data_IF_575308963800
#
_entry.id   IF_575308963800
#
_cell.length_a   1.000
_cell.length_b   1.000
_cell.length_c   1.000
_cell.angle_alpha   90.00
_cell.angle_beta   90.00
_cell.angle_gamma   90.00
#
_symmetry.space_group_name_H-M   'P 1'
#
loop_
_entity.id
_entity.type
_entity.pdbx_description
1 polymer ?
#
# COMPACT_ATOMS: atom_id res chain seq x y z
N UNK A 1 30.22 46.03 -37.49
CA UNK A 1 28.90 46.34 -37.56
C UNK A 1 28.76 44.90 -37.76
N UNK A 2 27.15 44.35 -36.53
CA UNK A 2 27.13 43.36 -36.21
C UNK A 2 26.17 43.26 -34.63
N UNK A 3 25.03 43.06 -35.00
CA UNK A 3 24.48 43.59 -34.04
C UNK A 3 24.16 42.37 -32.79
N UNK A 4 24.80 42.47 -31.47
CA UNK A 4 24.93 41.15 -30.54
C UNK A 4 22.98 40.53 -30.20
N UNK A 5 22.75 39.79 -30.12
CA UNK A 5 21.61 38.87 -29.66
C UNK A 5 21.74 38.98 -28.72
N UNK A 6 20.81 39.41 -27.64
CA UNK A 6 20.75 39.40 -26.27
C UNK A 6 20.33 38.02 -25.13
N UNK A 7 21.17 37.77 -24.96
CA UNK A 7 20.40 36.25 -23.96
C UNK A 7 19.45 37.10 -22.47
N UNK A 8 18.68 36.27 -22.96
CA UNK A 8 17.42 36.65 -21.73
C UNK A 8 17.53 34.80 -21.28
N UNK A 9 18.22 35.87 -20.00
CA UNK A 9 18.20 34.79 -18.59
C UNK A 9 16.63 34.65 -18.21
N UNK A 10 16.27 33.16 -18.46
CA UNK A 10 14.96 32.09 -17.97
C UNK A 10 15.22 31.79 -16.60
N UNK A 11 15.10 32.61 -15.29
CA UNK A 11 15.61 31.99 -14.63
C UNK A 11 14.48 30.19 -13.73
N UNK A 12 15.15 29.90 -13.30
CA UNK A 12 14.79 28.59 -12.74
C UNK A 12 12.99 28.38 -12.24
N UNK A 13 12.34 27.45 -12.54
CA UNK A 13 11.03 27.16 -12.18
C UNK A 13 10.84 26.06 -11.94
N UNK A 14 10.85 25.34 -10.52
CA UNK A 14 10.35 23.96 -10.19
C UNK A 14 9.18 23.20 -11.20
N UNK A 15 9.58 22.63 -12.06
CA UNK A 15 8.06 21.72 -12.39
C UNK A 15 7.94 20.65 -11.78
N UNK A 16 7.62 20.76 -10.09
CA UNK A 16 7.45 20.09 -9.31
C UNK A 16 5.78 19.55 -9.90
N UNK A 17 5.36 18.44 -10.54
CA UNK A 17 4.36 17.85 -10.71
C UNK A 17 3.22 17.65 -9.00
N UNK A 18 3.15 18.99 -8.53
CA UNK A 18 2.37 18.77 -7.28
C UNK A 18 0.70 18.88 -7.60
N UNK A 19 -0.05 17.38 -8.16
CA UNK A 19 -1.42 17.51 -8.48
C UNK A 19 -1.56 18.45 -6.92
N UNK A 20 -1.62 19.81 -6.74
CA UNK A 20 -2.32 20.37 -6.24
C UNK A 20 -3.67 19.65 -5.53
N UNK A 21 -4.04 19.32 -4.79
CA UNK A 21 -5.54 18.84 -4.40
C UNK A 21 -6.25 20.06 -4.52
N UNK A 22 -7.32 19.69 -5.49
CA UNK A 22 -8.29 20.93 -5.75
C UNK A 22 -8.76 20.77 -4.66
N UNK A 23 -9.52 21.86 -3.82
CA UNK A 23 -9.96 21.99 -2.76
C UNK A 23 -11.28 21.25 -3.18
N UNK A 24 -11.35 20.22 -2.18
CA UNK A 24 -13.17 19.77 -2.55
C UNK A 24 -13.68 20.76 -1.95
N UNK A 25 -14.38 21.60 -3.14
CA UNK A 25 -15.20 22.38 -2.89
C UNK A 25 -16.67 21.57 -2.11
N UNK A 26 -16.34 21.85 -0.93
CA UNK A 26 -17.83 21.75 -0.08
C UNK A 26 -18.93 22.03 -1.13
N UNK A 27 -19.99 21.14 -1.59
CA UNK A 27 -21.19 21.10 -2.34
C UNK A 27 -21.80 21.76 -2.02
N UNK A 28 -21.76 22.88 -3.09
CA UNK A 28 -22.20 24.64 -2.72
C UNK A 28 -23.69 24.02 -2.29
N UNK A 29 -23.81 24.91 -1.09
CA UNK A 29 -24.78 24.67 -0.27
C UNK A 29 -26.07 25.04 -0.72
N UNK A 30 -27.24 24.01 -1.33
CA UNK A 30 -28.36 24.13 -0.97
C UNK A 30 -29.09 24.11 0.36
N UNK A 31 -28.46 25.25 1.41
CA UNK A 31 -28.62 25.20 2.61
C UNK A 31 -29.89 26.16 3.19
N UNK A 32 -30.06 27.34 2.28
CA UNK A 32 -30.99 28.27 2.64
C UNK A 32 -32.13 28.82 2.79
N UNK A 33 -33.64 27.63 2.03
CA UNK A 33 -34.44 27.54 2.02
C UNK A 33 -35.34 26.20 2.90
N UNK A 34 -34.62 25.52 2.69
CA UNK A 34 -35.23 23.87 2.83
C UNK A 34 -35.21 24.24 4.51
N UNK A 35 -34.46 24.65 5.80
CA UNK A 35 -34.61 24.60 7.17
C UNK A 35 -35.64 25.34 7.26
N UNK A 36 -36.50 26.32 6.96
CA UNK A 36 -37.43 26.88 7.66
C UNK A 36 -38.93 26.14 7.60
N UNK A 37 -39.32 25.36 6.21
CA UNK A 37 -40.26 24.84 6.36
C UNK A 37 -40.68 23.17 7.37
N UNK A 38 -39.20 22.57 7.12
CA UNK A 38 -38.91 21.71 8.10
C UNK A 38 -39.10 21.93 9.38
N UNK A 39 -38.76 23.00 9.93
CA UNK A 39 -39.23 23.61 11.42
C UNK A 39 -40.06 23.85 11.74
N UNK A 40 -41.18 24.39 10.62
CA UNK A 40 -42.78 25.08 10.68
C UNK A 40 -43.67 23.42 10.45
N UNK A 41 -43.29 22.28 9.99
CA UNK A 41 -43.98 21.01 9.97
C UNK A 41 -43.48 20.19 11.26
N UNK A 42 -42.19 20.37 11.64
CA UNK A 42 -41.92 19.59 12.89
C UNK A 42 -43.00 20.31 14.01
N UNK A 43 -42.89 21.75 14.02
CA UNK A 43 -44.16 22.34 14.80
C UNK A 43 -45.53 21.61 14.63
N UNK A 44 -46.01 21.62 13.75
CA UNK A 44 -47.65 21.45 13.42
C UNK A 44 -47.68 20.07 13.12
N UNK A 45 -46.54 19.03 12.68
CA UNK A 45 -46.90 17.81 12.61
C UNK A 45 -45.68 16.88 13.10
N UNK A 46 -45.28 17.09 14.49
CA UNK A 46 -44.14 16.46 15.58
C UNK A 46 -44.00 15.17 14.50
N UNK A 47 -44.60 14.27 15.46
CA UNK A 47 -44.81 12.42 14.61
C UNK A 47 -44.79 12.54 13.75
N UNK A 48 -45.16 12.71 12.71
CA UNK A 48 -45.28 12.38 11.01
C UNK A 48 -44.10 13.06 10.34
N UNK A 49 -43.10 14.11 10.64
CA UNK A 49 -41.95 14.92 10.33
C UNK A 49 -41.56 13.94 10.96
N UNK A 50 -41.08 13.31 11.92
CA UNK A 50 -40.01 12.64 12.71
C UNK A 50 -39.89 11.31 11.98
N UNK A 51 -41.40 10.63 11.70
CA UNK A 51 -41.22 9.11 11.12
C UNK A 51 -40.77 9.51 9.25
N UNK A 52 -41.58 10.21 9.18
CA UNK A 52 -40.69 10.83 7.57
C UNK A 52 -38.87 10.50 7.47
N UNK A 53 -38.39 11.50 7.89
CA UNK A 53 -36.90 11.89 8.49
C UNK A 53 -36.27 10.11 8.93
N UNK A 54 -36.87 10.14 9.45
CA UNK A 54 -36.15 8.74 9.79
C UNK A 54 -36.37 7.53 8.58
N UNK A 55 -37.41 7.48 7.66
CA UNK A 55 -37.94 6.50 6.79
C UNK A 55 -36.56 7.00 5.38
N UNK A 56 -36.80 8.23 5.68
CA UNK A 56 -35.45 8.72 4.66
C UNK A 56 -34.23 8.25 5.15
N UNK A 57 -33.54 8.82 6.37
CA UNK A 57 -31.86 8.67 7.27
C UNK A 57 -31.79 6.92 6.72
N UNK A 58 -33.02 5.78 7.18
CA UNK A 58 -33.01 4.57 6.51
C UNK A 58 -33.07 4.01 5.17
N UNK A 59 -33.20 4.82 4.57
CA UNK A 59 -33.05 5.01 3.14
C UNK A 59 -31.64 5.30 2.42
N UNK A 60 -31.67 6.35 3.26
CA UNK A 60 -30.05 6.83 2.52
C UNK A 60 -29.33 6.11 3.45
N UNK A 61 -29.07 5.41 4.63
CA UNK A 61 -28.22 4.43 4.68
C UNK A 61 -28.09 3.11 4.14
N UNK A 62 -29.24 2.51 3.68
CA UNK A 62 -29.50 1.63 2.71
C UNK A 62 -28.94 1.62 1.24
N UNK A 63 -28.85 2.82 0.86
CA UNK A 63 -28.45 3.17 -0.32
C UNK A 63 -26.86 2.96 -0.24
N UNK A 64 -26.44 3.87 0.90
CA UNK A 64 -25.09 4.41 0.71
C UNK A 64 -24.52 2.52 1.41
N UNK A 65 -24.79 1.96 1.86
CA UNK A 65 -24.63 0.42 2.36
C UNK A 65 -24.55 -0.56 0.98
N UNK A 66 -25.60 -0.35 0.01
CA UNK A 66 -25.04 -1.32 -0.75
C UNK A 66 -24.54 -0.90 -2.02
N UNK A 67 -24.53 1.13 -2.50
CA UNK A 67 -23.10 1.72 -2.78
C UNK A 67 -21.67 1.15 -1.82
N UNK A 68 -21.94 0.72 -0.86
CA UNK A 68 -20.52 0.41 -0.51
C UNK A 68 -20.23 -1.20 -0.76
N UNK A 69 -21.04 -1.99 -0.52
CA UNK A 69 -21.04 -3.35 -0.87
C UNK A 69 -20.43 -3.54 -2.23
N UNK A 70 -20.89 -2.83 -3.61
CA UNK A 70 -21.00 -2.88 -4.69
C UNK A 70 -19.68 -2.33 -5.17
N UNK A 71 -19.17 -1.28 -4.75
CA UNK A 71 -17.34 -0.91 -4.64
C UNK A 71 -16.72 -1.72 -4.29
N UNK A 72 -16.91 -2.09 -2.74
CA UNK A 72 -16.23 -3.52 -2.15
C UNK A 72 -15.91 -4.61 -3.32
N UNK A 73 -16.96 -4.95 -3.72
CA UNK A 73 -17.44 -5.96 -4.72
C UNK A 73 -16.64 -6.11 -6.02
N UNK A 74 -15.95 -4.88 -6.62
CA UNK A 74 -15.91 -4.58 -7.68
C UNK A 74 -13.88 -4.12 -7.02
N UNK A 75 -13.91 -3.66 -6.35
CA UNK A 75 -12.13 -4.00 -6.10
C UNK A 75 -11.32 -5.33 -5.26
N UNK A 76 -12.83 -5.88 -5.27
CA UNK A 76 -12.19 -7.38 -5.36
C UNK A 76 -11.89 -8.06 -6.76
N UNK A 77 -13.06 -7.93 -7.22
CA UNK A 77 -12.71 -8.37 -8.83
C UNK A 77 -11.69 -7.75 -9.23
N UNK A 78 -11.26 -6.65 -9.19
CA UNK A 78 -10.04 -6.17 -9.98
C UNK A 78 -8.67 -6.27 -9.25
N UNK A 79 -8.94 -6.38 -7.72
CA UNK A 79 -7.56 -7.08 -7.03
C UNK A 79 -7.51 -8.44 -8.16
N UNK A 80 -8.35 -9.69 -7.92
CA UNK A 80 -8.02 -10.84 -8.69
C UNK A 80 -7.71 -10.68 -10.18
N UNK A 81 -7.87 -9.93 -10.69
CA UNK A 81 -8.27 -9.94 -12.38
C UNK A 81 -6.16 -9.27 -11.92
N UNK A 82 -6.10 -8.35 -11.42
CA UNK A 82 -4.36 -7.88 -11.57
C UNK A 82 -3.40 -9.14 -11.03
N UNK A 83 -3.76 -9.89 -9.50
CA UNK A 83 -3.17 -11.30 -9.31
C UNK A 83 -2.93 -12.38 -10.52
N UNK A 84 -4.18 -12.31 -11.76
CA UNK A 84 -4.16 -13.33 -12.64
C UNK A 84 -2.87 -12.45 -13.52
N UNK A 85 -3.06 -11.53 -13.79
CA UNK A 85 -2.56 -11.00 -15.29
C UNK A 85 -1.14 -10.88 -14.67
N UNK A 86 -0.45 -10.86 -13.23
CA UNK A 86 0.69 -10.78 -12.46
C UNK A 86 1.32 -12.07 -12.63
N UNK A 87 0.36 -13.33 -12.50
CA UNK A 87 0.60 -14.51 -12.81
C UNK A 87 1.03 -14.76 -14.10
N UNK A 88 0.10 -14.32 -15.23
CA UNK A 88 0.81 -14.56 -16.85
C UNK A 88 2.00 -13.76 -16.78
N UNK A 89 1.92 -12.87 -16.25
CA UNK A 89 3.36 -11.96 -16.32
C UNK A 89 5.15 -12.83 -16.18
N UNK A 90 4.58 -13.22 -14.55
CA UNK A 90 5.53 -14.07 -13.75
C UNK A 90 5.98 -15.42 -14.85
N UNK A 91 5.11 -16.16 -15.12
CA UNK A 91 5.00 -17.14 -16.11
C UNK A 91 5.94 -16.72 -17.45
N UNK A 92 5.48 -15.59 -18.15
CA UNK A 92 5.84 -15.28 -19.36
C UNK A 92 7.10 -14.92 -19.33
N UNK A 93 7.88 -14.17 -18.47
CA UNK A 93 9.14 -13.82 -17.87
C UNK A 93 9.89 -14.94 -17.99
N UNK A 94 9.23 -15.85 -16.58
CA UNK A 94 10.28 -17.42 -16.31
C UNK A 94 10.66 -18.39 -17.71
N UNK A 95 9.41 -18.12 -18.98
CA UNK A 95 9.62 -18.80 -20.12
C UNK A 95 10.29 -18.48 -21.29
N UNK A 96 10.19 -16.90 -21.04
CA UNK A 96 11.26 -15.74 -21.89
C UNK A 96 12.60 -15.68 -22.37
N UNK A 97 13.14 -14.66 -22.80
CA UNK A 97 14.17 -14.07 -23.31
C UNK A 97 14.94 -14.05 -21.94
N UNK A 98 16.13 -14.65 -21.93
CA UNK A 98 17.18 -14.46 -21.17
C UNK A 98 17.17 -12.89 -20.76
N UNK A 99 16.78 -12.01 -18.83
CA UNK A 99 16.74 -10.86 -19.00
C UNK A 99 18.33 -10.41 -19.62
N UNK A 100 18.37 -9.17 -19.70
CA UNK A 100 19.22 -8.24 -19.92
C UNK A 100 19.68 -7.21 -19.02
N UNK A 101 18.23 -6.95 -18.78
CA UNK A 101 18.45 -5.92 -17.31
C UNK A 101 17.09 -6.51 -16.46
N UNK A 102 17.68 -5.64 -15.22
CA UNK A 102 16.34 -5.82 -14.09
C UNK A 102 15.07 -5.75 -14.04
N UNK A 103 15.10 -4.70 -15.08
CA UNK A 103 13.35 -3.86 -15.66
C UNK A 103 13.34 -4.67 -16.33
N UNK A 104 13.33 -5.75 -17.11
CA UNK A 104 12.78 -6.76 -18.05
C UNK A 104 11.83 -7.42 -16.96
N UNK A 105 12.14 -7.99 -16.15
CA UNK A 105 11.21 -8.74 -14.97
C UNK A 105 10.19 -7.77 -14.45
N UNK A 106 10.34 -6.35 -14.47
CA UNK A 106 9.33 -5.46 -14.28
C UNK A 106 7.58 -5.94 -14.31
N UNK A 107 6.96 -5.74 -13.40
CA UNK A 107 5.60 -5.91 -13.36
C UNK A 107 5.03 -5.61 -12.09
N UNK A 108 3.68 -4.91 -12.07
CA UNK A 108 3.17 -4.19 -10.54
C UNK A 108 1.98 -4.70 -10.48
N UNK A 109 1.66 -5.33 -9.37
CA UNK A 109 -0.07 -5.68 -9.11
C UNK A 109 0.23 -5.27 -6.98
N UNK A 110 1.04 -5.16 -6.48
CA UNK A 110 0.82 -4.54 -5.17
C UNK A 110 1.92 -3.54 -4.80
N UNK A 111 2.95 -3.68 -5.53
CA UNK A 111 4.09 -3.22 -4.87
C UNK A 111 4.29 -1.41 -5.08
N UNK A 112 5.28 -0.43 -5.03
CA UNK A 112 4.75 0.52 -5.72
C UNK A 112 5.06 1.07 -7.03
N UNK A 113 6.10 0.27 -7.75
CA UNK A 113 7.04 0.48 -8.64
C UNK A 113 6.86 -1.28 -9.20
N UNK A 114 8.17 -1.95 -10.14
CA UNK A 114 7.76 -2.68 -10.55
C UNK A 114 8.53 -3.88 -10.01
N UNK A 115 8.66 -4.00 -8.64
CA UNK A 115 9.45 -4.97 -7.55
C UNK A 115 8.47 -5.84 -7.34
N UNK A 116 7.51 -6.28 -7.70
CA UNK A 116 6.83 -7.56 -7.42
C UNK A 116 7.00 -8.53 -9.16
N UNK A 117 7.71 -8.14 -10.16
CA UNK A 117 7.93 -8.86 -11.29
C UNK A 117 9.71 -8.87 -10.66
N UNK A 118 10.38 -8.65 -10.44
CA UNK A 118 11.56 -8.43 -10.02
C UNK A 118 12.29 -9.22 -8.81
N UNK A 119 11.00 -9.39 -7.68
CA UNK A 119 11.33 -10.42 -6.93
C UNK A 119 10.86 -11.95 -6.57
N UNK A 120 9.39 -11.43 -8.11
CA UNK A 120 9.14 -12.98 -8.03
C UNK A 120 10.04 -13.33 -9.42
N UNK A 121 10.72 -12.86 -10.22
CA UNK A 121 12.25 -13.38 -10.83
C UNK A 121 13.19 -13.86 -9.58
N UNK A 122 13.38 -12.87 -9.55
CA UNK A 122 14.77 -13.37 -7.99
C UNK A 122 14.43 -14.47 -7.41
N UNK A 123 13.42 -14.72 -6.95
CA UNK A 123 12.91 -16.09 -6.06
C UNK A 123 13.21 -17.33 -6.90
N UNK A 124 13.32 -16.98 -8.08
CA UNK A 124 13.33 -18.27 -8.99
C UNK A 124 14.68 -18.59 -9.05
N UNK A 125 15.17 -17.75 -9.43
CA UNK A 125 17.03 -17.80 -9.69
C UNK A 125 17.84 -17.73 -8.50
N UNK A 126 17.60 -17.42 -7.24
CA UNK A 126 18.04 -17.74 -5.75
C UNK A 126 17.68 -19.16 -5.32
N UNK A 127 18.40 -19.94 -4.77
CA UNK A 127 18.22 -20.87 -3.92
C UNK A 127 18.04 -20.46 -2.62
N UNK A 128 16.25 -19.86 -2.29
CA UNK A 128 15.92 -19.54 -1.22
C UNK A 128 15.60 -20.92 -0.13
N UNK A 129 16.30 -20.65 1.05
CA UNK A 129 16.12 -21.64 2.28
C UNK A 129 14.13 -21.84 2.96
N UNK A 130 13.72 -21.19 2.60
CA UNK A 130 12.49 -21.81 2.92
C UNK A 130 11.37 -19.97 2.18
N UNK A 131 9.91 -20.70 2.00
CA UNK A 131 8.79 -19.55 1.66
C UNK A 131 8.98 -18.51 2.97
N UNK A 132 9.52 -17.32 3.24
CA UNK A 132 8.91 -16.87 4.62
C UNK A 132 9.70 -15.18 4.35
N UNK A 133 8.82 -14.38 4.47
CA UNK A 133 9.61 -12.92 3.93
C UNK A 133 9.47 -12.45 5.68
N UNK A 134 10.22 -11.05 5.76
CA UNK A 134 10.16 -10.12 6.90
C UNK A 134 10.02 -8.96 6.30
N UNK A 135 8.80 -8.03 6.05
CA UNK A 135 9.22 -6.72 5.70
C UNK A 135 8.64 -5.62 6.79
N UNK A 136 9.40 -4.73 6.33
CA UNK A 136 9.60 -3.10 8.03
C UNK A 136 9.16 -2.06 7.06
N UNK A 137 8.32 -1.67 7.53
CA UNK A 137 7.63 0.16 6.96
C UNK A 137 6.47 -0.33 6.13
N UNK A 138 5.44 -1.12 6.09
CA UNK A 138 4.59 -1.31 5.38
C UNK A 138 3.27 -0.73 5.45
N UNK A 139 3.39 0.62 6.47
CA UNK A 139 1.87 1.42 6.70
C UNK A 139 1.08 0.31 6.77
N UNK A 140 -0.25 0.18 5.72
CA UNK A 140 -1.55 -1.31 5.55
C UNK A 140 -0.91 -2.43 4.96
N UNK A 141 -0.02 -2.30 4.48
CA UNK A 141 0.24 -3.36 3.80
C UNK A 141 -0.04 -3.32 2.58
N UNK A 142 -0.77 -2.37 2.14
CA UNK A 142 -1.92 -2.49 0.25
C UNK A 142 -0.61 -2.11 -0.52
N UNK A 143 0.18 -1.31 -0.29
CA UNK A 143 1.32 -1.66 -1.30
C UNK A 143 2.30 -2.06 -0.52
N UNK A 144 3.17 -3.05 -1.32
CA UNK A 144 4.06 -3.73 -0.42
C UNK A 144 5.00 -4.98 -1.70
N UNK A 145 6.47 -4.60 -1.10
CA UNK A 145 7.21 -5.72 -2.20
C UNK A 145 6.82 -7.00 -2.01
N UNK A 146 6.67 -7.85 -0.88
CA UNK A 146 6.15 -9.44 -0.39
C UNK A 146 4.81 -9.41 -0.56
N UNK A 147 3.47 -8.59 -1.15
CA UNK A 147 2.53 -8.86 -0.91
C UNK A 147 2.22 -9.94 -2.31
N UNK A 148 2.56 -9.58 -3.56
CA UNK A 148 2.40 -10.68 -4.68
C UNK A 148 2.86 -11.92 -4.01
N UNK A 149 3.65 -12.14 -3.78
CA UNK A 149 4.80 -13.31 -3.37
C UNK A 149 3.38 -13.73 -2.04
N UNK A 150 3.21 -13.28 -1.49
CA UNK A 150 2.03 -13.77 -0.60
C UNK A 150 0.80 -14.63 -0.89
N UNK A 151 0.73 -14.04 -2.06
CA UNK A 151 -0.72 -13.68 -2.62
C UNK A 151 -0.59 -15.07 -3.54
N UNK A 152 0.84 -15.44 -4.59
CA UNK A 152 0.99 -16.10 -5.98
C UNK A 152 2.05 -17.65 -5.31
N UNK A 153 2.60 -16.97 -4.30
CA UNK A 153 2.91 -18.73 -3.78
C UNK A 153 2.97 -18.94 -2.20
N UNK A 154 2.02 -18.41 -1.61
CA UNK A 154 1.34 -18.49 -0.26
C UNK A 154 2.65 -18.39 0.86
N UNK A 155 3.57 -17.24 0.87
CA UNK A 155 4.81 -17.27 1.39
C UNK A 155 4.48 -16.92 3.08
N UNK A 156 5.10 -17.32 3.81
CA UNK A 156 4.31 -17.10 5.07
C UNK A 156 5.37 -15.38 5.33
N UNK A 157 4.50 -14.42 6.16
CA UNK A 157 4.98 -13.21 5.94
C UNK A 157 4.75 -12.87 7.97
N UNK A 158 6.25 -12.09 7.93
CA UNK A 158 6.12 -11.28 9.76
C UNK A 158 6.03 -9.49 8.80
N UNK A 159 5.74 -8.59 9.37
CA UNK A 159 5.33 -7.53 8.82
C UNK A 159 5.06 -6.35 10.00
N UNK A 160 6.23 -5.58 10.02
CA UNK A 160 6.60 -4.71 10.86
C UNK A 160 5.73 -3.18 10.32
N UNK A 161 5.35 -2.41 11.01
CA UNK A 161 4.84 -0.85 10.90
C UNK A 161 4.80 0.31 11.97
N UNK A 162 5.22 1.49 12.21
CA UNK A 162 4.81 2.10 13.18
C UNK A 162 3.31 2.41 13.71
N UNK A 163 2.54 2.08 13.06
CA UNK A 163 1.24 2.94 12.94
C UNK A 163 0.31 1.39 13.18
N UNK A 164 -0.12 0.27 14.34
CA UNK A 164 -0.32 -0.72 14.73
C UNK A 164 -2.32 -0.33 13.86
N UNK A 165 -2.92 0.30 13.84
CA UNK A 165 -4.60 1.00 13.51
C UNK A 165 -4.76 0.00 12.14
N UNK A 166 -4.01 -0.08 11.41
CA UNK A 166 -4.08 -0.46 10.08
C UNK A 166 -3.87 -2.16 9.91
N UNK A 167 -3.17 -2.43 10.52
CA UNK A 167 -2.69 -3.98 10.53
C UNK A 167 -3.53 -5.08 10.72
N UNK A 168 -4.80 -5.20 10.83
CA UNK A 168 -5.69 -6.41 11.91
C UNK A 168 -7.12 -6.05 11.05
N UNK A 169 -7.14 -5.09 10.47
CA UNK A 169 -8.92 -5.25 10.00
C UNK A 169 -9.12 -5.90 8.56
N UNK A 170 -7.95 -5.77 7.77
CA UNK A 170 -7.76 -7.10 6.30
C UNK A 170 -8.16 -8.11 6.39
N UNK A 171 -9.00 -9.19 5.23
CA UNK A 171 -9.51 -10.41 5.56
C UNK A 171 -7.85 -11.00 5.17
N UNK A 172 -6.81 -10.69 4.53
CA UNK A 172 -5.61 -11.03 4.09
C UNK A 172 -4.71 -11.74 5.57
N UNK A 173 -5.17 -11.23 6.48
CA UNK A 173 -4.25 -11.85 7.98
C UNK A 173 -4.80 -12.96 8.50
N UNK A 174 -6.10 -13.50 8.28
CA UNK A 174 -6.81 -14.90 8.06
C UNK A 174 -6.58 -15.89 7.40
N UNK A 175 -6.44 -15.13 6.22
CA UNK A 175 -6.08 -16.05 4.93
C UNK A 175 -5.00 -16.42 4.19
N UNK A 176 -4.38 -15.79 4.98
CA UNK A 176 -2.67 -16.15 4.74
C UNK A 176 -1.80 -16.35 6.45
N UNK A 177 -0.90 -16.85 6.15
CA UNK A 177 -0.02 -17.48 7.32
C UNK A 177 0.47 -15.60 7.35
N UNK A 178 0.12 -14.51 8.02
CA UNK A 178 0.96 -13.39 8.31
C UNK A 178 0.47 -12.58 9.76
N UNK A 179 2.25 -12.63 10.03
CA UNK A 179 1.81 -12.04 11.63
C UNK A 179 2.10 -10.20 10.96
N UNK A 180 1.86 -9.75 11.65
CA UNK A 180 1.82 -8.23 11.55
C UNK A 180 1.60 -7.96 13.42
N UNK A 181 2.92 -7.04 13.39
CA UNK A 181 3.36 -6.10 14.72
C UNK A 181 3.30 -4.88 14.64
N UNK A 182 2.57 -3.93 15.36
CA UNK A 182 3.01 -2.54 15.37
C UNK A 182 3.89 -2.53 16.43
N UNK A 183 5.46 -1.34 15.58
CA UNK A 183 6.30 -1.04 16.30
C UNK A 183 6.91 -0.48 15.03
N UNK A 184 7.74 0.61 16.26
CA UNK A 184 8.61 1.91 15.89
C UNK A 184 10.12 1.11 15.77
N UNK A 185 10.61 0.63 14.39
CA UNK A 185 11.42 -0.14 14.60
C UNK A 185 13.00 0.74 14.79
N UNK A 186 14.06 0.48 15.50
CA UNK A 186 15.14 0.66 16.05
C UNK A 186 16.51 -0.34 15.98
N UNK A 187 17.74 -0.29 15.61
CA UNK A 187 18.43 -1.27 15.87
C UNK A 187 18.54 -1.99 16.95
N UNK A 188 18.43 -1.48 17.69
CA UNK A 188 18.14 -1.75 19.12
C UNK A 188 17.34 -2.97 19.57
N UNK A 189 15.74 -2.91 18.89
CA UNK A 189 14.42 -3.65 19.33
C UNK A 189 14.51 -4.68 18.09
N UNK A 190 15.16 -4.82 17.03
CA UNK A 190 14.16 -5.70 15.76
C UNK A 190 14.32 -6.52 15.83
N UNK A 191 16.24 -7.31 16.86
CA UNK A 191 15.98 -8.34 16.97
C UNK A 191 15.18 -9.17 17.80
N UNK A 192 14.77 -8.28 18.87
CA UNK A 192 14.04 -8.94 19.85
C UNK A 192 12.83 -8.86 19.20
N UNK A 193 12.38 -8.45 18.74
CA UNK A 193 10.85 -8.09 17.63
C UNK A 193 11.12 -9.58 16.73
N UNK A 194 11.75 -9.73 16.46
CA UNK A 194 11.69 -11.07 15.31
C UNK A 194 11.63 -11.87 16.17
N UNK A 195 12.21 -12.50 17.09
CA UNK A 195 12.59 -13.58 17.72
C UNK A 195 10.83 -14.22 18.48
N UNK A 196 10.64 -12.81 19.14
CA UNK A 196 9.25 -12.66 19.81
C UNK A 196 8.11 -13.50 18.97
N UNK A 197 8.29 -13.19 17.34
CA UNK A 197 7.28 -13.23 16.40
C UNK A 197 7.80 -14.93 16.32
N UNK A 198 8.88 -15.73 16.42
CA UNK A 198 9.23 -16.80 15.84
C UNK A 198 9.82 -16.81 14.72
N UNK A 199 10.41 -15.71 14.21
CA UNK A 199 10.49 -15.74 13.02
C UNK A 199 12.42 -16.23 12.48
N UNK A 200 13.30 -16.03 13.83
CA UNK A 200 14.35 -16.42 13.71
C UNK A 200 14.93 -17.35 12.62
N UNK A 201 16.64 -17.47 12.54
CA UNK A 201 16.44 -18.74 11.65
C UNK A 201 16.97 -18.41 9.88
N UNK A 202 16.67 -19.15 9.30
CA UNK A 202 16.65 -19.03 7.86
C UNK A 202 15.64 -18.43 7.44
N UNK A 203 15.92 -17.51 6.26
CA UNK A 203 15.17 -16.23 5.69
C UNK A 203 15.03 -16.49 4.34
N UNK A 204 14.10 -16.31 3.53
CA UNK A 204 13.45 -16.34 1.64
C UNK A 204 13.73 -14.92 1.59
N UNK A 205 13.09 -13.83 2.02
CA UNK A 205 13.29 -12.43 1.95
C UNK A 205 13.45 -11.14 3.06
N UNK A 206 14.30 -10.63 3.43
CA UNK A 206 14.52 -9.44 4.06
C UNK A 206 13.97 -7.91 3.22
N UNK A 207 12.82 -8.01 3.34
CA UNK A 207 12.93 -5.91 2.86
C UNK A 207 12.51 -4.86 4.23
N UNK A 208 13.65 -3.95 4.04
CA UNK A 208 13.88 -3.14 4.72
C UNK A 208 13.46 -1.40 3.95
N UNK A 209 12.11 -0.76 4.09
CA UNK A 209 12.05 0.18 3.68
C UNK A 209 11.27 1.21 4.84
N UNK A 210 12.07 2.32 5.91
CA UNK A 210 11.83 2.68 6.93
C UNK A 210 11.97 3.91 7.12
N UNK A 211 11.93 4.62 5.26
CA UNK A 211 12.28 6.55 5.93
C UNK A 211 13.81 6.67 6.13
N UNK A 212 14.65 5.73 6.00
CA UNK A 212 16.05 6.56 6.78
C UNK A 212 16.26 5.44 7.63
N UNK A 213 17.52 5.45 8.23
CA UNK A 213 18.05 4.27 9.14
C UNK A 213 18.14 3.13 8.52
N UNK A 214 17.67 2.50 7.56
CA UNK A 214 17.75 0.92 7.01
C UNK A 214 18.72 0.24 6.92
N UNK A 215 20.14 0.55 6.51
CA UNK A 215 21.13 0.48 6.84
C UNK A 215 21.40 -0.24 8.40
N UNK A 216 21.49 0.73 8.82
CA UNK A 216 21.85 0.44 10.63
C UNK A 216 20.38 -0.45 11.05
N UNK A 217 19.59 -0.42 10.58
CA UNK A 217 18.70 -1.52 11.20
C UNK A 217 19.03 -2.81 10.43
N UNK A 218 19.03 -2.96 9.21
CA UNK A 218 20.26 -3.76 7.94
C UNK A 218 21.35 -4.62 9.36
N UNK A 219 21.87 -3.76 9.28
CA UNK A 219 23.76 -4.30 9.98
C UNK A 219 22.99 -4.48 11.48
N UNK A 220 22.41 -4.19 12.30
CA UNK A 220 22.08 -4.80 13.31
C UNK A 220 21.32 -5.91 13.80
N UNK A 221 20.56 -6.53 12.59
CA UNK A 221 19.88 -7.68 12.19
C UNK A 221 21.21 -9.16 12.34
N UNK A 222 20.56 -9.86 13.58
CA UNK A 222 21.43 -10.85 13.15
C UNK A 222 20.84 -12.41 13.50
N UNK A 223 19.57 -12.24 14.17
CA UNK A 223 18.68 -13.72 14.27
C UNK A 223 18.60 -13.61 12.99
N UNK A 224 18.17 -13.28 11.73
CA UNK A 224 17.74 -14.11 10.42
C UNK A 224 19.06 -14.09 9.30
N UNK A 225 18.98 -15.26 8.84
CA UNK A 225 19.42 -15.17 7.94
C UNK A 225 19.14 -15.46 6.42
N UNK A 226 18.95 -14.19 5.60
CA UNK A 226 18.01 -14.02 4.64
C UNK A 226 19.28 -14.35 3.26
N UNK A 227 18.41 -14.88 2.12
CA UNK A 227 18.91 -15.34 0.68
C UNK A 227 18.38 -13.65 0.13
N UNK A 228 17.65 -13.00 0.37
CA UNK A 228 17.43 -12.19 -0.70
C UNK A 228 17.46 -10.32 0.21
N UNK A 229 18.00 -9.73 0.48
CA UNK A 229 17.54 -8.65 0.73
C UNK A 229 17.35 -7.49 -0.11
N UNK A 230 16.01 -6.81 0.54
CA UNK A 230 15.41 -5.27 -0.27
C UNK A 230 15.86 -4.53 0.63
N UNK A 231 16.27 -3.60 0.41
CA UNK A 231 16.66 -2.17 1.17
C UNK A 231 16.43 -0.86 -0.06
N UNK A 232 15.85 -0.12 0.72
CA UNK A 232 15.70 1.34 0.45
C UNK A 232 17.24 1.85 0.44
N UNK A 233 17.51 3.05 -0.84
CA UNK A 233 18.53 3.31 -1.00
C UNK A 233 18.34 4.56 -1.01
N UNK A 234 18.35 5.57 0.47
CA UNK A 234 18.34 7.00 -0.11
C UNK A 234 19.82 8.12 -0.31
N UNK A 235 20.14 8.54 -1.38
CA UNK A 235 21.59 8.61 -1.76
C UNK A 235 21.52 10.66 -1.02
N UNK A 236 20.34 10.88 -0.53
CA UNK A 236 20.76 11.99 -0.05
C UNK A 236 20.87 11.92 1.75
N UNK A 237 20.77 11.04 2.52
CA UNK A 237 20.97 11.03 3.73
C UNK A 237 22.51 10.68 4.03
N UNK A 238 23.46 10.87 2.99
CA UNK A 238 24.31 9.52 3.13
C UNK A 238 25.47 10.03 3.36
#
# INVERSE_FOLDING_TARGET
MGKPIQETKEAAGQNGNAIKALPLESPVGYGGRKRDWIRILRHLFPHKVRRLLAEHDVLEHDVLEGMRSEVQWLRDHMEHSLLLQGRLAAHAIAKGRPLHTLADAEFRVYSQWGEDGIIEWLVTQVAVPNNRFIEIGVDNFTEANCRFLMHNRNWKGLIFDGNENYMRKDRMFWMYDLTAKGAFITAENINELILEAGFAGPLGILSIDIDGNDYWVWKAINVVDPAIVICEFNAILV
#
